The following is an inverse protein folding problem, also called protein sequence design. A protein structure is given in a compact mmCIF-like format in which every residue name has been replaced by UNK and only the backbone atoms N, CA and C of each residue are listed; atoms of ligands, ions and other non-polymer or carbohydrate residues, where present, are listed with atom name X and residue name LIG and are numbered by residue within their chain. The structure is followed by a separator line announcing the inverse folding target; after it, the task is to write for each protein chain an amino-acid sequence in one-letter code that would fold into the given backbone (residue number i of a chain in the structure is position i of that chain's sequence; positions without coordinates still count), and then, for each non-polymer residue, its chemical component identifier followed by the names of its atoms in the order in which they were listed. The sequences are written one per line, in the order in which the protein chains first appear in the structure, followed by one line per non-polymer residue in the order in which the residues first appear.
data_IF_264869292765
#
_entry.id   IF_264869292765
#
_cell.length_a   1.000
_cell.length_b   1.000
_cell.length_c   1.000
_cell.angle_alpha   90.00
_cell.angle_beta   90.00
_cell.angle_gamma   90.00
#
_symmetry.space_group_name_H-M   'P 1'
#
loop_
_entity.id
_entity.type
_entity.pdbx_description
1 polymer ?
#
# COMPACT_ATOMS: atom_id res chain seq x y z
N UNK A 1 26.87 17.07 9.93
CA UNK A 1 27.59 16.10 9.38
C UNK A 1 27.37 14.54 10.23
N UNK A 2 27.08 13.62 9.71
CA UNK A 2 27.12 11.98 10.78
C UNK A 2 28.41 11.51 9.99
N UNK A 3 28.99 11.60 11.03
CA UNK A 3 30.13 10.96 11.13
C UNK A 3 29.72 9.67 11.10
N UNK A 4 29.92 8.50 9.62
CA UNK A 4 29.97 7.47 9.32
C UNK A 4 30.51 6.30 10.28
N UNK A 5 32.00 6.55 10.57
CA UNK A 5 32.78 5.93 11.35
C UNK A 5 32.34 4.91 12.59
N UNK A 6 32.02 6.45 13.54
CA UNK A 6 31.22 6.08 14.79
C UNK A 6 29.79 5.07 15.02
N UNK A 7 28.95 5.41 14.49
CA UNK A 7 27.57 4.29 14.26
C UNK A 7 28.16 3.58 13.92
N UNK A 8 28.57 2.86 12.85
CA UNK A 8 29.59 1.10 12.94
C UNK A 8 30.26 0.58 13.94
N UNK A 9 31.05 1.43 14.85
CA UNK A 9 31.63 1.07 15.81
C UNK A 9 30.50 0.93 17.24
N UNK A 10 29.77 2.06 17.47
CA UNK A 10 28.56 1.51 18.29
C UNK A 10 27.92 0.54 18.18
N UNK A 11 27.22 0.12 17.30
CA UNK A 11 26.66 -1.25 16.68
C UNK A 11 27.24 -2.55 17.35
N UNK A 12 28.17 -2.72 16.39
CA UNK A 12 29.38 -3.58 16.85
C UNK A 12 29.64 -3.54 18.73
N UNK A 13 29.67 -2.95 18.81
CA UNK A 13 30.05 -2.67 20.85
C UNK A 13 28.25 -3.22 21.56
N UNK A 14 27.10 -2.50 20.72
CA UNK A 14 25.95 -2.43 21.19
C UNK A 14 25.64 -3.97 21.22
N UNK A 15 25.81 -5.06 20.02
CA UNK A 15 25.81 -6.10 19.83
C UNK A 15 26.55 -7.13 20.60
N UNK A 16 27.56 -6.39 20.71
CA UNK A 16 28.67 -7.28 21.82
C UNK A 16 28.02 -7.23 23.40
N UNK A 17 27.36 -6.44 23.73
CA UNK A 17 26.77 -6.13 25.38
C UNK A 17 25.27 -6.54 24.65
N UNK A 18 24.46 -6.92 23.82
CA UNK A 18 23.32 -7.17 23.99
C UNK A 18 23.47 -8.35 24.23
N UNK A 19 24.29 -9.72 23.58
CA UNK A 19 24.86 -10.91 23.44
C UNK A 19 24.31 -11.60 22.79
N UNK A 20 23.23 -10.85 21.52
CA UNK A 20 22.67 -11.07 20.51
C UNK A 20 23.60 -11.27 19.21
N UNK A 21 22.99 -12.81 18.02
CA UNK A 21 23.80 -12.58 17.10
C UNK A 21 23.92 -11.56 16.09
N UNK A 22 25.16 -11.10 15.47
CA UNK A 22 25.53 -9.90 14.64
C UNK A 22 24.51 -9.61 13.75
N UNK A 23 23.85 -8.56 13.97
CA UNK A 23 23.35 -8.10 12.01
C UNK A 23 23.80 -7.38 11.59
N UNK A 24 23.38 -6.68 10.28
CA UNK A 24 23.64 -5.72 10.02
C UNK A 24 22.24 -4.14 9.83
N UNK A 25 22.73 -3.20 10.71
CA UNK A 25 22.12 -1.87 11.03
C UNK A 25 20.71 -2.00 9.80
N UNK A 26 20.71 -2.44 8.64
CA UNK A 26 19.84 -2.16 7.80
C UNK A 26 18.53 -3.15 7.70
N UNK A 27 18.83 -4.33 8.75
CA UNK A 27 18.09 -5.03 9.07
C UNK A 27 17.45 -4.68 10.39
N UNK A 28 17.34 -3.20 11.28
CA UNK A 28 16.30 -3.23 12.01
C UNK A 28 15.31 -2.06 10.61
N UNK A 29 15.19 -1.67 9.76
CA UNK A 29 14.66 -0.98 8.97
C UNK A 29 13.69 -2.08 8.25
N UNK A 30 14.20 -3.13 8.01
CA UNK A 30 13.14 -4.53 7.51
C UNK A 30 12.55 -4.78 8.74
N UNK A 31 12.77 -4.83 9.82
CA UNK A 31 12.22 -5.71 11.05
C UNK A 31 10.90 -4.31 11.03
N UNK A 32 11.38 -3.43 11.00
CA UNK A 32 9.96 -1.93 11.34
C UNK A 32 9.45 -2.17 10.61
N UNK A 33 9.67 -2.44 9.22
CA UNK A 33 8.42 -2.38 7.99
C UNK A 33 7.63 -3.45 8.44
N UNK A 34 8.26 -4.87 8.48
CA UNK A 34 7.38 -5.98 8.86
C UNK A 34 6.76 -5.67 9.63
N UNK A 35 6.88 -5.72 10.63
CA UNK A 35 5.77 -4.99 11.69
C UNK A 35 4.99 -3.66 11.72
N UNK A 36 5.23 -2.87 11.03
CA UNK A 36 4.26 -1.70 10.58
C UNK A 36 3.39 -2.76 9.42
N UNK A 37 4.12 -3.58 8.70
CA UNK A 37 2.67 -4.02 7.57
C UNK A 37 1.62 -4.99 8.33
N UNK A 38 2.56 -5.95 9.39
CA UNK A 38 1.58 -6.52 10.25
C UNK A 38 0.68 -6.00 11.27
N UNK A 39 0.78 -4.91 11.46
CA UNK A 39 -0.24 -4.32 12.41
C UNK A 39 -0.77 -3.43 11.20
N UNK A 40 -1.13 -3.90 9.68
CA UNK A 40 -2.51 -3.61 9.30
C UNK A 40 -2.28 -1.88 8.00
N UNK A 41 -0.79 -2.06 7.91
CA UNK A 41 -0.43 -0.76 7.08
C UNK A 41 -0.65 -1.10 5.95
N UNK A 42 -1.41 -0.19 5.19
CA UNK A 42 -1.15 -0.01 4.23
C UNK A 42 -0.15 0.13 2.95
N UNK A 43 0.11 -1.17 1.80
CA UNK A 43 1.21 -0.71 1.15
C UNK A 43 1.96 0.58 0.36
N UNK A 44 0.97 1.51 0.40
CA UNK A 44 1.15 2.79 -0.47
C UNK A 44 1.90 3.91 0.72
N UNK A 45 1.24 3.49 1.79
CA UNK A 45 1.70 4.11 3.39
C UNK A 45 2.96 3.69 3.62
N UNK A 46 3.41 2.56 3.64
CA UNK A 46 4.04 1.78 3.94
C UNK A 46 5.52 2.11 2.87
N UNK A 47 5.20 2.28 1.73
CA UNK A 47 6.43 2.91 0.80
C UNK A 47 6.35 4.42 0.86
N UNK A 48 6.06 5.32 1.33
CA UNK A 48 5.91 6.49 1.63
C UNK A 48 7.00 6.30 2.68
N UNK A 49 6.40 5.70 3.89
CA UNK A 49 7.29 5.76 5.36
C UNK A 49 8.76 5.28 4.73
N UNK A 50 8.92 4.13 4.00
CA UNK A 50 10.25 3.79 3.74
C UNK A 50 11.05 4.99 2.86
N UNK A 51 10.23 5.32 1.85
CA UNK A 51 10.71 6.04 0.83
C UNK A 51 11.01 5.18 -0.30
N UNK A 52 10.44 4.68 -0.48
CA UNK A 52 11.21 3.41 -1.44
C UNK A 52 10.47 3.90 -2.68
N UNK A 53 11.14 4.18 -4.07
CA UNK A 53 10.78 4.49 -5.41
C UNK A 53 10.18 3.69 -6.02
N UNK A 54 9.69 2.71 -5.91
CA UNK A 54 8.70 1.66 -5.92
C UNK A 54 7.92 0.80 -4.64
N UNK A 55 6.69 0.24 -5.47
CA UNK A 55 5.54 -0.17 -4.08
C UNK A 55 6.31 -1.62 -4.39
N UNK A 56 6.21 -2.08 -5.34
CA UNK A 56 6.67 -3.33 -5.44
C UNK A 56 7.50 -4.12 -4.20
N UNK A 57 8.41 -2.85 -3.77
CA UNK A 57 9.79 -3.20 -2.54
C UNK A 57 8.96 -3.08 -1.06
N UNK A 58 7.98 -2.65 -1.21
CA UNK A 58 6.77 -2.02 0.42
C UNK A 58 5.87 -3.62 0.23
N UNK A 59 5.28 -4.27 -0.98
CA UNK A 59 4.88 -5.05 -1.21
C UNK A 59 5.38 -6.46 -0.04
N UNK A 60 6.37 -6.82 0.01
CA UNK A 60 7.09 -8.06 1.03
C UNK A 60 6.26 -8.26 2.15
N UNK A 61 5.93 -6.84 2.57
CA UNK A 61 5.72 -6.59 4.28
C UNK A 61 3.72 -6.79 4.14
N UNK A 62 3.63 -6.40 3.21
CA UNK A 62 1.89 -6.65 3.53
C UNK A 62 1.44 -7.61 3.45
N UNK A 63 0.94 -8.59 3.98
CA UNK A 63 0.24 -9.77 3.97
C UNK A 63 -1.20 -9.87 4.24
N UNK A 64 -1.92 -9.40 3.28
CA UNK A 64 -3.17 -9.30 3.09
C UNK A 64 -3.92 -10.73 3.85
N UNK A 65 -4.68 -10.89 4.60
CA UNK A 65 -5.19 -12.36 4.88
C UNK A 65 -6.59 -12.62 4.00
N UNK A 66 -6.71 -14.05 3.79
CA UNK A 66 -7.92 -13.95 3.09
C UNK A 66 -9.33 -13.79 3.48
N UNK A 67 -9.32 -12.77 4.28
CA UNK A 67 -10.69 -12.80 5.32
C UNK A 67 -10.68 -11.37 4.84
N UNK A 68 -9.35 -10.35 4.85
CA UNK A 68 -9.30 -9.20 4.80
C UNK A 68 -9.85 -8.67 2.91
N UNK A 69 -9.05 -10.08 2.04
CA UNK A 69 -9.90 -9.78 0.80
C UNK A 69 -11.28 -9.71 0.33
N UNK A 70 -12.00 -11.13 1.12
CA UNK A 70 -13.18 -11.31 1.68
C UNK A 70 -13.96 -10.09 2.00
N UNK A 71 -13.51 -9.21 2.80
CA UNK A 71 -13.92 -8.54 3.25
C UNK A 71 -14.20 -7.10 2.55
N UNK A 72 -13.17 -6.87 1.95
CA UNK A 72 -12.87 -6.07 0.78
C UNK A 72 -13.84 -6.20 -0.12
N UNK A 73 -14.19 -7.27 -0.91
CA UNK A 73 -15.53 -7.19 -1.75
C UNK A 73 -16.76 -7.43 -1.10
N UNK A 74 -17.04 -7.97 -0.04
CA UNK A 74 -18.27 -7.58 0.96
C UNK A 74 -18.74 -6.73 0.60
N UNK A 75 -17.67 -5.53 0.88
CA UNK A 75 -18.29 -3.73 1.09
C UNK A 75 -18.89 -3.36 -0.35
N UNK A 76 -18.51 -4.41 -1.34
CA UNK A 76 -19.08 -3.68 -2.70
C UNK A 76 -20.36 -3.94 -2.89
N UNK A 77 -20.80 -5.50 -1.80
CA UNK A 77 -22.55 -6.01 -2.43
C UNK A 77 -23.33 -5.24 -1.73
N UNK A 78 -23.45 -4.01 -0.77
CA UNK A 78 -24.31 -3.30 -0.53
C UNK A 78 -24.81 -1.48 -1.58
N UNK A 79 -23.47 -1.66 -2.32
CA UNK A 79 -24.04 -0.51 -3.76
C UNK A 79 -25.23 -1.21 -4.57
N UNK A 80 -26.44 -0.45 -4.37
CA UNK A 80 -27.10 -0.23 -5.35
C UNK A 80 -26.81 0.68 -6.63
N UNK A 81 -26.27 0.08 -7.75
CA UNK A 81 -25.61 1.00 -8.95
C UNK A 81 -26.87 0.61 -9.87
N UNK A 82 -27.83 1.58 -9.87
CA UNK A 82 -28.88 1.60 -10.38
C UNK A 82 -28.70 2.42 -11.40
N UNK A 83 -28.11 2.20 -12.55
CA UNK A 83 -28.25 2.99 -13.68
C UNK A 83 -29.49 3.51 -14.27
N UNK A 84 -29.84 4.18 -13.48
CA UNK A 84 -31.01 5.04 -14.15
C UNK A 84 -31.01 5.15 -15.48
N UNK A 85 -32.09 4.64 -16.17
CA UNK A 85 -32.30 4.73 -17.70
C UNK A 85 -32.81 6.28 -18.22
N UNK A 86 -32.86 6.88 -17.12
CA UNK A 86 -34.12 8.06 -17.29
C UNK A 86 -33.47 9.50 -18.07
N UNK A 87 -32.13 9.36 -18.32
CA UNK A 87 -31.23 10.54 -19.08
C UNK A 87 -31.06 9.76 -20.85
N UNK A 88 -31.87 8.29 -21.09
CA UNK A 88 -31.76 8.53 -22.55
C UNK A 88 -31.96 9.99 -23.70
N UNK A 89 -31.67 10.31 -24.50
CA UNK A 89 -31.55 12.21 -24.94
C UNK A 89 -32.72 11.33 -25.84
N UNK A 90 -33.56 12.31 -25.96
CA UNK A 90 -34.80 11.71 -27.07
C UNK A 90 -33.99 11.82 -28.50
N UNK A 91 -33.84 10.60 -29.25
CA UNK A 91 -33.92 10.90 -30.81
C UNK A 91 -35.24 10.98 -31.29
N UNK A 92 -35.62 12.32 -31.04
CA UNK A 92 -36.71 13.20 -31.83
C UNK A 92 -36.16 14.45 -32.77
N UNK A 93 -35.63 14.23 -33.08
CA UNK A 93 -35.04 15.70 -33.31
C UNK A 93 -34.44 15.26 -35.19
N UNK A 94 -34.56 14.41 -36.04
CA UNK A 94 -33.71 14.27 -37.26
C UNK A 94 -34.78 13.65 -38.25
N UNK A 95 -36.31 13.60 -38.35
CA UNK A 95 -37.18 13.58 -38.94
C UNK A 95 -37.96 14.77 -39.51
N UNK A 96 -37.58 15.91 -40.08
CA UNK A 96 -38.58 16.81 -40.94
C UNK A 96 -37.37 17.84 -41.82
N UNK A 97 -36.64 16.68 -42.51
CA UNK A 97 -36.13 17.27 -43.91
C UNK A 97 -35.94 16.27 -44.78
N UNK A 98 -37.28 15.77 -45.46
CA UNK A 98 -37.66 15.48 -46.64
C UNK A 98 -39.16 14.86 -46.85
N UNK A 99 -39.99 16.49 -47.22
CA UNK A 99 -41.00 16.42 -47.73
C UNK A 99 -41.43 17.88 -48.14
N UNK A 100 -40.54 18.53 -49.10
CA UNK A 100 -41.32 19.63 -50.08
C UNK A 100 -40.79 19.32 -51.30
#
# INVERSE_FOLDING_TARGET
MFESSSLKKQHRNTLRLAKVRPFVLYSLRHTFLTRLGEAGCNVWTLARIAGHSSIGISARYVHPSEDAVLAAISQLDGHKIGHSPENAIPETAAQKRLTA
#
